data_IF_380885017315
#
_entry.id   IF_380885017315
#
_cell.length_a   1.000
_cell.length_b   1.000
_cell.length_c   1.000
_cell.angle_alpha   90.00
_cell.angle_beta   90.00
_cell.angle_gamma   90.00
#
_symmetry.space_group_name_H-M   'P 1'
#
loop_
_entity.id
_entity.type
_entity.pdbx_description
1 polymer ?
#
# COMPACT_ATOMS: atom_id res chain seq x y z
N UNK A 1 14.50 -10.66 9.32
CA UNK A 1 13.26 -11.55 8.55
C UNK A 1 12.06 -10.40 7.91
N UNK A 2 12.36 -8.93 7.22
CA UNK A 2 11.74 -8.23 6.90
C UNK A 2 11.87 -7.70 4.92
N UNK A 3 13.18 -8.00 5.22
CA UNK A 3 13.43 -7.53 3.60
C UNK A 3 12.40 -7.69 2.62
N UNK A 4 11.72 -9.13 2.49
CA UNK A 4 10.36 -9.14 1.45
C UNK A 4 9.42 -7.89 1.24
N UNK A 5 8.97 -7.48 2.75
CA UNK A 5 8.15 -6.41 2.79
C UNK A 5 8.84 -5.27 2.32
N UNK A 6 10.46 -5.02 2.26
CA UNK A 6 11.09 -3.59 1.33
C UNK A 6 11.48 -3.69 -0.39
N UNK A 7 10.82 -5.27 -0.70
CA UNK A 7 11.38 -5.37 -2.23
C UNK A 7 10.16 -4.39 -3.08
N UNK A 8 8.91 -3.94 -2.59
CA UNK A 8 8.52 -3.22 -3.65
C UNK A 8 9.08 -1.38 -3.28
N UNK A 9 9.63 -0.89 -2.55
CA UNK A 9 10.00 0.11 -2.58
C UNK A 9 11.53 0.44 -3.06
N UNK A 10 12.35 -1.10 -2.31
CA UNK A 10 13.68 -0.94 -2.76
C UNK A 10 14.14 -0.77 -3.95
N UNK A 11 13.49 -1.31 -4.69
CA UNK A 11 14.21 -1.42 -6.33
C UNK A 11 14.37 -0.62 -7.08
N UNK A 12 12.94 0.58 -6.41
CA UNK A 12 13.90 1.98 -7.39
C UNK A 12 14.86 3.03 -6.83
N UNK A 13 14.88 2.75 -5.28
CA UNK A 13 16.51 2.96 -4.97
C UNK A 13 17.55 2.48 -5.44
N UNK A 14 17.32 1.30 -5.96
CA UNK A 14 18.84 0.89 -6.49
C UNK A 14 18.96 1.44 -7.84
N UNK A 15 17.49 1.44 -8.66
CA UNK A 15 17.72 1.81 -9.63
C UNK A 15 17.51 3.57 -10.31
N UNK A 16 17.42 4.38 -9.03
CA UNK A 16 17.49 5.58 -8.51
C UNK A 16 16.33 6.29 -9.85
N UNK A 17 15.41 5.60 -9.43
CA UNK A 17 13.72 6.29 -9.77
C UNK A 17 13.25 7.52 -9.39
N UNK A 18 12.49 8.59 -9.58
CA UNK A 18 11.70 9.15 -8.50
C UNK A 18 10.80 8.40 -8.25
N UNK A 19 10.15 8.70 -7.17
CA UNK A 19 9.28 7.63 -6.32
C UNK A 19 8.61 8.96 -5.25
N UNK A 20 7.02 8.85 -5.27
CA UNK A 20 6.40 9.45 -4.55
C UNK A 20 5.38 8.43 -4.02
N UNK A 21 4.70 8.95 -2.39
CA UNK A 21 3.95 7.98 -2.26
C UNK A 21 2.18 8.87 -1.97
N UNK A 22 1.15 8.34 -1.90
CA UNK A 22 0.16 9.23 -1.62
C UNK A 22 -0.99 8.38 -0.88
N UNK A 23 -1.77 9.15 0.16
CA UNK A 23 -2.55 8.17 0.67
C UNK A 23 -3.97 8.04 0.10
N UNK A 24 -3.95 6.94 -0.27
CA UNK A 24 -5.39 6.86 -1.27
C UNK A 24 -6.81 6.23 -0.14
N UNK A 25 -6.58 5.12 0.70
CA UNK A 25 -7.60 4.51 1.54
C UNK A 25 -7.69 4.44 3.01
N UNK A 26 -8.69 4.35 3.51
CA UNK A 26 -7.92 4.01 4.55
C UNK A 26 -8.64 2.33 5.02
N UNK A 27 -7.69 1.36 6.22
CA UNK A 27 -8.25 0.03 6.51
C UNK A 27 -9.80 -0.02 6.73
N UNK A 28 -10.80 -0.94 6.12
CA UNK A 28 -11.94 -0.66 5.85
C UNK A 28 -12.20 -2.57 6.92
N UNK A 29 -12.56 -2.63 7.80
CA UNK A 29 -12.62 -3.87 8.71
C UNK A 29 -13.53 -4.99 7.54
N UNK A 30 -14.51 -4.42 7.03
CA UNK A 30 -15.26 -4.93 6.48
C UNK A 30 -15.20 -5.72 4.95
N UNK A 31 -14.58 -4.52 4.50
CA UNK A 31 -14.14 -5.02 2.77
C UNK A 31 -12.63 -5.07 2.74
N UNK A 32 -11.97 -5.22 3.48
CA UNK A 32 -10.70 -5.98 3.72
C UNK A 32 -10.59 -6.64 4.71
N UNK A 33 -11.65 -7.79 5.10
CA UNK A 33 -11.46 -8.91 5.42
C UNK A 33 -10.94 -10.10 4.84
N UNK A 34 -9.95 -10.80 5.17
CA UNK A 34 -9.34 -12.14 4.72
C UNK A 34 -10.83 -13.35 4.76
N UNK A 35 -11.33 -13.42 3.26
CA UNK A 35 -12.47 -14.17 3.04
C UNK A 35 -11.46 -15.56 2.54
N UNK A 36 -12.38 -16.63 2.70
CA UNK A 36 -12.41 -17.93 2.63
C UNK A 36 -11.71 -17.83 0.51
N UNK A 37 -12.72 -17.72 0.07
CA UNK A 37 -12.40 -17.40 -0.94
C UNK A 37 -11.04 -16.96 -1.84
N UNK A 38 -10.65 -15.50 -1.05
CA UNK A 38 -9.21 -15.21 -1.32
C UNK A 38 -8.23 -15.88 -1.20
N UNK A 39 -8.32 -16.68 0.10
CA UNK A 39 -7.58 -17.62 0.91
C UNK A 39 -7.06 -18.79 -0.19
N UNK A 40 -8.54 -19.14 -1.19
CA UNK A 40 -8.35 -19.84 -1.90
C UNK A 40 -7.50 -19.92 -3.31
N UNK A 41 -7.94 -18.76 -3.83
CA UNK A 41 -7.68 -17.66 -5.22
C UNK A 41 -6.48 -17.23 -5.45
N UNK A 42 -6.33 -16.64 -4.07
CA UNK A 42 -5.15 -15.46 -3.87
C UNK A 42 -3.83 -16.02 -4.12
N UNK A 43 -3.12 -15.05 -4.30
CA UNK A 43 -0.97 -15.63 -4.54
C UNK A 43 -0.83 -16.35 -3.95
N UNK A 44 -0.75 -17.68 -4.55
CA UNK A 44 -0.67 -19.15 -3.72
C UNK A 44 1.15 -19.16 -3.48
N UNK A 45 1.75 -17.46 -2.79
CA UNK A 45 3.18 -17.46 -3.43
C UNK A 45 4.11 -17.95 -2.35
N UNK A 46 4.46 -18.87 -1.79
CA UNK A 46 5.27 -19.80 -1.17
C UNK A 46 5.66 -19.47 -0.16
N UNK A 47 5.66 -17.76 0.24
CA UNK A 47 6.91 -17.74 0.89
C UNK A 47 6.79 -17.43 2.42
N UNK A 48 7.42 -17.83 3.11
CA UNK A 48 7.41 -17.14 4.81
C UNK A 48 6.51 -16.22 5.53
N UNK A 49 6.50 -15.16 4.69
CA UNK A 49 5.74 -13.56 4.82
C UNK A 49 4.47 -13.65 4.76
N UNK A 50 4.32 -14.18 3.58
CA UNK A 50 2.54 -14.57 2.92
C UNK A 50 2.02 -15.59 3.67
N UNK A 51 2.55 -17.10 4.35
CA UNK A 51 2.17 -17.72 5.03
C UNK A 51 1.89 -17.16 6.72
N UNK A 52 3.02 -16.14 7.05
CA UNK A 52 3.18 -15.83 8.35
C UNK A 52 1.82 -14.27 8.58
N UNK A 53 0.87 -13.78 7.27
CA UNK A 53 1.15 -12.57 7.54
C UNK A 53 -0.45 -13.50 7.57
N UNK A 54 -1.03 -14.21 6.10
CA UNK A 54 -2.67 -14.55 6.19
C UNK A 54 -2.62 -15.65 6.73
N UNK A 55 -1.44 -16.85 6.92
CA UNK A 55 -2.27 -18.56 7.20
C UNK A 55 -1.54 -18.68 8.45
N UNK A 56 -2.21 -19.98 8.78
CA UNK A 56 -1.84 -20.93 10.20
C UNK A 56 -2.61 -19.99 11.10
N UNK A 57 -1.95 -20.65 12.39
CA UNK A 57 -3.30 -21.08 13.68
C UNK A 57 -3.52 -19.12 14.05
N UNK A 58 -2.37 -18.45 14.11
CA UNK A 58 -2.23 -16.87 14.80
C UNK A 58 -1.76 -15.98 13.05
N UNK A 59 -2.53 -15.64 12.06
CA UNK A 59 -2.08 -14.97 11.17
C UNK A 59 -1.81 -13.43 12.08
N UNK A 60 -0.53 -12.70 11.79
CA UNK A 60 -0.53 -11.38 11.55
C UNK A 60 -1.75 -10.35 11.07
N UNK A 61 -1.95 -10.80 9.95
CA UNK A 61 -3.17 -9.45 9.45
C UNK A 61 -4.76 -9.82 10.39
N UNK A 62 -5.52 -8.64 10.68
CA UNK A 62 -6.53 -8.94 11.30
C UNK A 62 -6.61 -7.10 11.38
N UNK A 63 -7.58 -7.38 9.84
CA UNK A 63 -8.20 -5.84 9.53
C UNK A 63 -9.19 -5.77 10.87
N UNK A 64 -9.90 -5.92 11.56
CA UNK A 64 -10.23 -5.40 12.65
C UNK A 64 -9.55 -4.55 13.50
N UNK A 65 -8.39 -4.93 13.50
CA UNK A 65 -7.26 -4.71 14.28
C UNK A 65 -6.79 -3.51 14.11
N UNK A 66 -6.79 -3.83 12.54
CA UNK A 66 -6.18 -2.57 12.03
C UNK A 66 -6.97 -1.45 11.00
N UNK A 67 -8.00 -1.40 11.55
CA UNK A 67 -9.33 -0.65 11.15
C UNK A 67 -8.59 1.08 11.22
N UNK A 68 -8.83 1.72 10.10
CA UNK A 68 -8.78 3.50 9.82
C UNK A 68 -7.15 3.19 9.49
N UNK A 69 -6.07 2.27 9.29
CA UNK A 69 -4.87 2.48 9.05
C UNK A 69 -4.46 2.94 7.66
N UNK A 70 -3.91 4.19 7.57
CA UNK A 70 -3.93 4.53 5.87
C UNK A 70 -3.30 3.41 5.53
N UNK A 71 -3.67 3.72 4.31
CA UNK A 71 -3.33 2.90 2.71
C UNK A 71 -2.95 3.60 2.03
N UNK A 72 -1.46 3.31 1.23
CA UNK A 72 -1.04 4.45 0.22
C UNK A 72 -0.53 3.70 -1.21
N UNK A 73 -0.62 4.46 -2.37
CA UNK A 73 -0.07 4.14 -3.42
C UNK A 73 1.25 4.87 -3.65
N UNK A 74 2.08 3.55 -4.09
CA UNK A 74 3.29 4.68 -5.08
C UNK A 74 3.11 4.66 -6.19
N UNK A 75 3.38 5.96 -6.64
CA UNK A 75 3.83 6.40 -8.16
C UNK A 75 5.20 6.40 -8.46
N UNK A 76 5.98 5.67 -9.65
CA UNK A 76 7.06 5.60 -10.04
C UNK A 76 7.40 6.32 -11.32
N UNK A 77 8.09 7.31 -11.35
CA UNK A 77 8.62 7.47 -12.72
C UNK A 77 9.82 7.04 -13.15
N UNK A 78 10.34 7.71 -15.00
CA UNK A 78 11.50 7.52 -15.22
C UNK A 78 12.94 8.22 -14.42
N UNK A 79 14.00 8.07 -14.40
CA UNK A 79 15.33 9.35 -13.96
C UNK A 79 15.19 10.37 -14.90
N UNK A 80 15.35 11.14 -13.69
CA UNK A 80 15.25 12.77 -13.70
C UNK A 80 13.84 13.44 -14.33
N UNK A 81 12.40 12.60 -14.08
CA UNK A 81 11.13 13.31 -14.21
C UNK A 81 10.28 13.01 -12.85
N UNK A 82 11.05 13.87 -11.76
CA UNK A 82 10.44 14.11 -10.48
C UNK A 82 9.21 15.13 -10.26
N UNK A 83 9.19 16.08 -11.41
CA UNK A 83 8.32 16.94 -11.45
C UNK A 83 6.59 16.18 -12.27
N UNK A 84 7.45 15.48 -13.07
CA UNK A 84 6.03 14.32 -13.56
C UNK A 84 5.41 13.30 -12.53
N UNK A 85 6.78 13.10 -11.57
CA UNK A 85 5.74 12.38 -10.36
C UNK A 85 4.95 12.85 -9.49
N UNK A 86 5.00 14.54 -9.06
CA UNK A 86 4.47 14.99 -7.74
C UNK A 86 3.58 15.53 -9.22
N UNK A 87 3.60 15.64 -10.60
CA UNK A 87 2.09 15.85 -11.31
C UNK A 87 1.30 14.80 -11.31
N UNK A 88 2.08 13.69 -11.53
CA UNK A 88 1.18 12.16 -11.11
C UNK A 88 0.24 12.28 -9.91
N UNK A 89 1.03 12.67 -8.89
CA UNK A 89 0.33 12.39 -7.63
C UNK A 89 -0.79 13.62 -7.11
N UNK A 90 -0.68 14.35 -7.40
CA UNK A 90 -1.88 15.55 -7.97
C UNK A 90 -2.76 14.91 -8.86
N UNK A 91 -2.43 14.43 -9.56
CA UNK A 91 -4.19 13.48 -11.00
C UNK A 91 -4.82 12.71 -10.02
N UNK A 92 -3.70 12.14 -9.63
CA UNK A 92 -4.41 10.60 -8.93
C UNK A 92 -5.13 11.26 -7.04
N UNK A 93 -4.74 11.77 -6.63
CA UNK A 93 -5.58 12.86 -5.60
C UNK A 93 -6.91 13.35 -5.82
N UNK A 94 -6.57 14.37 -7.02
CA UNK A 94 -8.11 14.83 -7.10
C UNK A 94 -8.95 13.73 -7.97
N UNK A 95 -8.32 12.65 -8.16
CA UNK A 95 -9.22 11.48 -9.37
C UNK A 95 -9.98 10.83 -8.02
N UNK A 96 -9.70 10.92 -6.57
CA UNK A 96 -9.96 10.24 -5.12
C UNK A 96 -10.89 10.76 -4.73
N UNK A 97 -11.20 12.50 -5.35
CA UNK A 97 -12.36 13.56 -5.11
C UNK A 97 -12.35 13.96 -3.61
N UNK A 98 -13.79 14.51 -2.57
CA UNK A 98 -13.15 14.90 -1.45
C UNK A 98 -13.23 14.18 -0.35
N UNK A 99 -12.24 14.25 0.54
CA UNK A 99 -12.34 13.18 1.70
C UNK A 99 -11.24 13.75 2.99
N UNK A 100 -11.72 13.26 4.14
CA UNK A 100 -11.26 13.29 5.21
C UNK A 100 -9.46 13.74 5.68
N UNK A 101 -9.00 12.56 4.33
CA UNK A 101 -7.62 12.66 4.79
C UNK A 101 -7.00 13.07 3.45
N UNK A 102 -5.72 13.12 3.23
CA UNK A 102 -5.16 13.69 2.25
C UNK A 102 -3.86 14.59 2.29
N UNK A 103 -3.25 14.36 0.63
CA UNK A 103 -1.92 15.79 1.15
C UNK A 103 -2.57 17.10 1.80
N UNK A 104 -2.00 17.43 2.40
CA UNK A 104 -2.49 18.85 3.29
C UNK A 104 -4.18 18.99 3.94
N UNK A 105 -3.92 17.99 4.11
CA UNK A 105 -5.20 17.43 5.12
C UNK A 105 -4.75 17.81 6.87
N UNK A 106 -3.95 18.08 6.89
CA UNK A 106 -3.52 17.73 8.35
C UNK A 106 -3.73 19.32 9.09
N UNK A 107 -4.39 19.42 10.09
CA UNK A 107 -4.46 20.74 10.75
C UNK A 107 -3.90 20.62 12.29
N UNK A 108 -2.88 21.44 12.98
CA UNK A 108 -2.27 21.12 14.28
C UNK A 108 -3.42 21.06 15.11
#
# INVERSE_FOLDING_TARGET
MVPQLAASTFIFNLLDFPTGVIPVARVDPTEDAVTSEWLATGPSAGTMVERRLFHGATPLYDAKAMSGLPVGVQIVGHRWEDEKVIAMMRIADDALGKRSFGPGSYTP
#
